data_IF_095133170848
#
_entry.id   IF_095133170848
#
_cell.length_a   1.000
_cell.length_b   1.000
_cell.length_c   1.000
_cell.angle_alpha   90.00
_cell.angle_beta   90.00
_cell.angle_gamma   90.00
#
_symmetry.space_group_name_H-M   'P 1'
#
loop_
_entity.id
_entity.type
_entity.pdbx_description
1 polymer ?
#
# COMPACT_ATOMS: atom_id res chain seq x y z
N UNK A 1 1.43 -13.69 22.41
CA UNK A 1 0.89 -12.61 21.82
C UNK A 1 1.24 -11.58 22.16
N UNK A 2 2.41 -10.88 21.78
CA UNK A 2 2.77 -9.63 22.13
C UNK A 2 1.54 -8.66 22.88
N UNK A 3 1.32 -7.98 24.04
CA UNK A 3 0.96 -7.65 24.83
C UNK A 3 1.04 -5.93 24.41
N UNK A 4 0.69 -4.85 23.94
CA UNK A 4 1.00 -3.63 23.66
C UNK A 4 0.71 -2.99 24.50
N UNK A 5 1.07 -2.55 25.41
CA UNK A 5 0.84 -1.23 26.15
C UNK A 5 0.72 0.29 25.61
N UNK A 6 -0.90 1.02 25.85
CA UNK A 6 -1.27 2.25 25.15
C UNK A 6 -0.86 3.18 26.27
N UNK A 7 0.01 4.02 26.65
CA UNK A 7 -0.51 5.32 27.59
C UNK A 7 -1.05 6.29 27.06
N UNK A 8 -2.05 6.60 27.37
CA UNK A 8 -2.87 7.80 27.32
C UNK A 8 -2.21 8.98 28.21
N UNK A 9 -1.63 9.76 28.54
CA UNK A 9 -1.09 11.08 29.57
C UNK A 9 -2.50 11.68 29.39
N UNK A 10 -2.92 12.17 30.00
CA UNK A 10 -3.77 12.37 30.59
C UNK A 10 -3.44 14.08 30.83
N UNK A 11 -3.22 14.99 30.44
CA UNK A 11 -2.80 16.41 30.76
C UNK A 11 -4.16 17.19 30.71
N UNK A 12 -4.70 17.36 32.00
CA UNK A 12 -5.52 18.34 32.41
C UNK A 12 -5.52 19.80 32.08
N UNK A 13 -6.72 19.82 30.83
CA UNK A 13 -6.62 21.60 30.75
C UNK A 13 -8.35 21.91 30.72
N UNK A 14 -8.62 22.37 31.83
CA UNK A 14 -9.86 23.09 31.95
C UNK A 14 -9.93 24.10 31.10
N UNK A 15 -10.98 23.92 30.05
CA UNK A 15 -11.48 24.79 28.73
C UNK A 15 -13.01 24.42 29.25
N UNK A 16 -13.55 25.32 29.96
CA UNK A 16 -15.15 25.86 29.59
C UNK A 16 -15.39 26.81 28.34
N UNK A 17 -15.76 26.09 27.27
CA UNK A 17 -16.52 26.22 26.25
C UNK A 17 -17.17 25.44 25.02
N UNK A 18 -18.86 25.71 25.03
CA UNK A 18 -19.10 25.16 23.94
C UNK A 18 -18.69 24.93 22.54
N UNK A 19 -17.47 24.72 22.26
CA UNK A 19 -17.06 24.49 20.94
C UNK A 19 -16.77 23.32 20.58
N UNK A 20 -17.26 23.16 19.75
CA UNK A 20 -17.18 21.68 19.10
C UNK A 20 -15.88 21.26 18.57
N UNK A 21 -15.64 19.98 19.70
CA UNK A 21 -14.11 19.13 19.25
C UNK A 21 -14.15 18.09 17.81
N UNK A 22 -13.42 19.01 17.36
CA UNK A 22 -12.61 18.23 15.66
C UNK A 22 -11.59 17.65 16.17
N UNK A 23 -11.69 15.91 16.27
CA UNK A 23 -10.78 15.18 16.12
C UNK A 23 -10.80 14.74 15.11
N UNK A 24 -9.45 15.12 14.25
CA UNK A 24 -8.31 14.59 13.39
C UNK A 24 -7.55 13.27 14.23
N UNK A 25 -8.05 12.06 14.20
CA UNK A 25 -7.36 11.13 14.41
C UNK A 25 -6.85 10.47 13.42
N UNK A 26 -4.86 11.13 13.08
CA UNK A 26 -3.98 10.55 12.13
C UNK A 26 -3.39 9.38 12.80
N UNK A 27 -3.97 8.32 12.33
CA UNK A 27 -3.17 7.00 12.63
C UNK A 27 -1.65 6.51 11.49
N UNK A 28 -0.68 7.16 12.09
CA UNK A 28 0.53 6.65 11.71
C UNK A 28 0.56 5.21 11.79
N UNK A 29 0.61 3.75 10.92
CA UNK A 29 1.18 2.86 10.93
C UNK A 29 2.96 2.56 10.69
N UNK A 30 3.85 3.32 11.55
CA UNK A 30 4.70 2.77 11.69
C UNK A 30 5.13 1.37 11.46
N UNK A 31 5.26 1.56 10.42
CA UNK A 31 5.76 -0.26 9.76
C UNK A 31 7.09 -0.39 10.37
N UNK A 32 7.68 -1.36 11.43
CA UNK A 32 9.43 -1.12 11.89
C UNK A 32 9.81 -1.55 10.35
N UNK A 33 11.46 -0.89 10.08
CA UNK A 33 11.90 -0.76 8.89
C UNK A 33 12.39 -2.25 8.63
N UNK A 34 12.36 -2.89 9.53
CA UNK A 34 12.60 -4.12 9.89
C UNK A 34 11.89 -4.73 8.60
N UNK A 35 10.31 -4.68 8.35
CA UNK A 35 9.56 -5.38 7.84
C UNK A 35 9.33 -4.54 6.36
N UNK A 36 10.05 -3.26 6.05
CA UNK A 36 10.01 -2.49 4.92
C UNK A 36 12.06 -3.43 4.26
N UNK A 37 12.38 -3.96 4.94
CA UNK A 37 13.75 -4.79 4.35
C UNK A 37 13.07 -5.56 3.30
N UNK A 38 13.16 -5.45 1.91
CA UNK A 38 13.37 -6.10 0.78
C UNK A 38 14.34 -6.99 1.08
N UNK A 39 14.65 -7.99 2.04
CA UNK A 39 15.92 -8.69 2.34
C UNK A 39 16.33 -9.75 1.28
N UNK A 40 17.11 -9.86 0.10
CA UNK A 40 16.74 -11.06 -0.27
C UNK A 40 16.89 -12.37 0.47
N UNK A 41 15.94 -13.23 0.14
CA UNK A 41 15.95 -14.53 0.75
C UNK A 41 17.57 -15.91 0.45
N UNK A 42 17.98 -16.15 1.46
CA UNK A 42 18.50 -17.64 1.16
C UNK A 42 17.70 -18.67 1.18
N UNK A 43 17.12 -19.76 0.08
CA UNK A 43 16.69 -20.34 -0.27
C UNK A 43 17.02 -21.88 0.64
N UNK A 44 16.39 -22.32 0.99
CA UNK A 44 16.77 -24.09 1.52
C UNK A 44 17.71 -24.78 0.86
N UNK A 45 19.15 -25.28 1.76
CA UNK A 45 19.43 -26.35 0.68
C UNK A 45 18.85 -27.39 0.28
N UNK A 46 18.90 -28.07 -1.14
CA UNK A 46 18.16 -29.54 -1.52
C UNK A 46 19.65 -30.25 -2.22
N UNK A 47 20.85 -29.80 -1.88
CA UNK A 47 22.11 -30.26 -2.40
C UNK A 47 22.38 -32.02 -2.46
N UNK A 48 21.65 -32.57 -0.87
CA UNK A 48 21.50 -33.62 -1.02
C UNK A 48 20.12 -34.69 -1.65
N UNK A 49 20.01 -34.00 -2.18
CA UNK A 49 18.83 -34.30 -3.25
C UNK A 49 19.70 -34.73 -4.92
N UNK A 50 20.72 -34.32 -4.84
CA UNK A 50 21.12 -34.49 -6.08
C UNK A 50 21.97 -36.11 -6.44
N UNK A 51 21.37 -36.53 -7.70
CA UNK A 51 21.69 -38.23 -7.58
C UNK A 51 22.31 -38.09 -9.40
N UNK A 52 22.76 -36.94 -10.06
CA UNK A 52 22.98 -37.84 -11.13
C UNK A 52 22.12 -37.34 -12.14
N UNK A 53 20.66 -37.64 -11.43
CA UNK A 53 19.57 -38.05 -12.81
C UNK A 53 18.51 -36.92 -12.82
N UNK A 54 18.00 -36.58 -11.68
CA UNK A 54 16.91 -35.61 -10.83
C UNK A 54 17.51 -34.17 -11.48
N UNK A 55 16.37 -33.70 -12.08
CA UNK A 55 16.47 -32.20 -13.00
C UNK A 55 15.96 -31.14 -11.82
N UNK A 56 14.46 -31.89 -11.87
CA UNK A 56 13.11 -30.98 -10.90
C UNK A 56 13.56 -30.42 -9.21
N UNK A 57 13.72 -30.10 -8.70
CA UNK A 57 13.52 -29.22 -7.18
C UNK A 57 12.80 -28.72 -7.06
N UNK A 58 12.00 -28.62 -5.08
CA UNK A 58 11.28 -27.73 -4.87
C UNK A 58 12.02 -26.78 -4.23
N UNK A 59 11.45 -25.57 -4.59
CA UNK A 59 11.84 -24.29 -3.88
C UNK A 59 11.04 -24.30 -2.17
N UNK A 60 12.33 -24.20 -1.34
CA UNK A 60 12.02 -23.79 0.11
C UNK A 60 12.32 -22.80 0.51
N UNK A 61 11.94 -21.69 1.70
CA UNK A 61 12.61 -21.10 2.49
C UNK A 61 12.22 -21.20 3.70
N UNK A 62 12.91 -21.42 4.78
CA UNK A 62 12.74 -21.95 6.21
C UNK A 62 11.89 -22.91 6.11
N UNK A 63 11.82 -24.10 5.24
CA UNK A 63 11.11 -25.00 5.56
C UNK A 63 9.35 -24.65 4.70
N UNK A 64 9.42 -23.46 4.39
CA UNK A 64 8.17 -23.10 3.69
C UNK A 64 7.84 -23.00 2.64
N UNK A 65 7.49 -23.58 1.88
CA UNK A 65 6.99 -23.12 -0.17
C UNK A 65 7.19 -21.70 -0.46
N UNK A 66 8.52 -21.99 -1.06
CA UNK A 66 8.66 -20.59 -1.78
C UNK A 66 8.38 -20.30 -3.60
N UNK A 67 7.85 -19.79 -4.07
CA UNK A 67 6.93 -19.29 -5.23
C UNK A 67 7.48 -17.91 -5.87
N UNK A 68 8.74 -17.95 -6.92
CA UNK A 68 9.65 -16.43 -7.91
C UNK A 68 8.41 -16.43 -8.64
N UNK A 69 8.04 -15.48 -8.75
CA UNK A 69 7.44 -14.77 -9.97
C UNK A 69 7.99 -15.19 -11.32
N UNK A 70 9.12 -15.89 -11.34
CA UNK A 70 9.78 -15.93 -12.67
C UNK A 70 11.17 -16.58 -12.40
N UNK A 71 11.88 -17.22 -13.48
CA UNK A 71 13.38 -17.27 -13.55
C UNK A 71 13.84 -16.39 -13.09
N UNK A 72 13.98 -15.05 -13.40
CA UNK A 72 15.41 -13.66 -12.93
C UNK A 72 14.99 -13.55 -12.09
N UNK A 73 13.80 -14.07 -11.04
CA UNK A 73 13.75 -13.65 -9.70
C UNK A 73 14.64 -14.23 -8.60
N UNK A 74 15.68 -15.24 -9.29
CA UNK A 74 16.40 -15.68 -8.28
C UNK A 74 17.43 -15.82 -8.94
N UNK A 75 19.18 -15.84 -7.55
CA UNK A 75 20.60 -16.12 -8.33
C UNK A 75 21.10 -17.69 -8.14
N UNK A 76 20.69 -18.52 -8.86
CA UNK A 76 21.22 -20.05 -8.91
C UNK A 76 22.83 -19.82 -8.89
N UNK A 77 23.18 -20.43 -8.29
CA UNK A 77 24.43 -21.01 -8.20
C UNK A 77 24.98 -22.46 -7.61
N UNK A 78 25.78 -23.17 -8.99
CA UNK A 78 26.07 -24.30 -9.03
C UNK A 78 27.52 -24.47 -8.60
N UNK A 79 28.31 -25.27 -7.41
CA UNK A 79 29.75 -25.23 -7.32
C UNK A 79 30.28 -23.55 -7.11
N UNK A 80 29.78 -22.64 -7.16
CA UNK A 80 30.06 -21.85 -7.34
C UNK A 80 30.19 -20.54 -8.55
N UNK A 81 29.49 -21.41 -9.36
CA UNK A 81 29.40 -21.00 -11.36
C UNK A 81 27.71 -20.33 -10.97
N UNK A 82 27.59 -19.41 -11.91
CA UNK A 82 26.45 -18.55 -12.28
C UNK A 82 25.66 -19.65 -12.76
N UNK A 83 24.64 -19.82 -12.57
CA UNK A 83 23.34 -20.17 -13.77
C UNK A 83 22.48 -19.58 -14.54
N UNK A 84 22.61 -19.70 -15.48
CA UNK A 84 22.20 -18.70 -16.15
C UNK A 84 19.97 -18.99 -16.61
N UNK A 85 19.48 -17.98 -16.20
CA UNK A 85 18.11 -18.22 -16.13
C UNK A 85 17.19 -18.33 -17.77
N UNK A 86 16.53 -19.31 -18.27
CA UNK A 86 15.98 -19.62 -19.32
C UNK A 86 16.92 -20.34 -19.82
N UNK A 87 18.16 -20.83 -19.95
CA UNK A 87 19.50 -21.47 -20.19
C UNK A 87 19.75 -22.80 -19.24
N UNK A 88 20.13 -22.54 -18.05
CA UNK A 88 20.65 -23.78 -17.21
C UNK A 88 19.62 -24.10 -16.65
N UNK A 89 18.64 -22.98 -16.28
CA UNK A 89 17.29 -23.53 -15.27
C UNK A 89 16.14 -22.79 -15.68
N UNK A 90 15.31 -23.27 -15.23
CA UNK A 90 13.87 -22.86 -15.95
C UNK A 90 12.85 -22.91 -14.49
N UNK A 91 11.86 -21.80 -13.78
CA UNK A 91 11.57 -22.09 -12.81
C UNK A 91 9.80 -22.18 -12.95
N UNK A 92 8.99 -22.79 -12.34
CA UNK A 92 7.57 -22.98 -12.66
C UNK A 92 7.22 -23.53 -11.07
N UNK A 93 5.54 -22.39 -11.12
CA UNK A 93 5.37 -22.47 -9.64
C UNK A 93 6.87 -22.20 -8.38
N UNK A 94 6.71 -23.34 -7.68
CA UNK A 94 7.85 -24.13 -6.50
C UNK A 94 8.78 -24.19 -7.06
N UNK A 95 9.19 -25.14 -8.42
CA UNK A 95 9.41 -25.84 -8.84
C UNK A 95 10.90 -25.02 -9.71
N UNK A 96 12.38 -25.58 -9.26
CA UNK A 96 12.98 -25.58 -10.55
C UNK A 96 13.64 -26.85 -10.97
N UNK A 97 13.66 -25.90 -12.23
CA UNK A 97 14.22 -27.19 -13.34
C UNK A 97 15.72 -27.39 -13.77
N UNK A 98 16.36 -28.01 -13.79
CA UNK A 98 17.86 -27.52 -14.43
C UNK A 98 17.84 -27.93 -16.20
N UNK A 99 18.62 -27.59 -16.65
CA UNK A 99 18.91 -28.13 -17.19
C UNK A 99 19.75 -29.13 -17.82
N UNK A 100 20.47 -29.76 -16.67
CA UNK A 100 21.40 -30.82 -16.68
C UNK A 100 21.17 -31.05 -15.14
N UNK A 101 21.43 -32.30 -15.31
CA UNK A 101 21.13 -33.17 -13.62
C UNK A 101 22.30 -32.97 -12.78
N UNK A 102 22.37 -31.68 -11.99
CA UNK A 102 23.20 -31.59 -10.87
C UNK A 102 23.87 -33.00 -10.22
N UNK A 103 25.31 -33.23 -10.39
CA UNK A 103 25.76 -34.55 -9.48
C UNK A 103 25.88 -34.71 -8.31
N UNK A 104 26.17 -35.75 -8.07
CA UNK A 104 25.83 -35.89 -6.82
C UNK A 104 27.64 -35.39 -6.03
N UNK A 105 27.66 -34.71 -5.22
CA UNK A 105 28.52 -33.77 -4.24
C UNK A 105 28.52 -32.71 -4.62
N UNK A 106 27.80 -31.95 -6.15
CA UNK A 106 27.42 -30.82 -6.31
C UNK A 106 26.81 -29.91 -5.55
N UNK A 107 26.85 -28.30 -5.23
CA UNK A 107 26.73 -27.68 -4.15
C UNK A 107 25.87 -26.69 -4.78
N UNK A 108 24.79 -26.31 -4.37
CA UNK A 108 23.37 -25.54 -4.70
C UNK A 108 23.72 -23.95 -3.65
N UNK A 109 23.64 -23.29 -4.13
CA UNK A 109 23.08 -21.86 -3.76
C UNK A 109 22.27 -21.37 -4.41
N UNK A 110 20.96 -20.55 -3.42
CA UNK A 110 20.19 -20.11 -4.14
C UNK A 110 19.65 -18.76 -3.33
N UNK A 111 19.71 -17.35 -4.27
CA UNK A 111 19.16 -15.77 -3.78
C UNK A 111 18.34 -15.66 -4.21
N UNK A 112 16.63 -15.80 -3.54
CA UNK A 112 15.80 -15.19 -4.32
C UNK A 112 15.95 -13.78 -3.66
N UNK A 113 15.95 -12.43 -4.60
CA UNK A 113 16.36 -11.12 -4.75
C UNK A 113 14.67 -10.76 -4.38
N UNK A 114 14.97 -9.48 -4.16
CA UNK A 114 14.06 -8.97 -2.83
C UNK A 114 13.29 -8.21 -4.37
N UNK A 115 12.16 -8.83 -4.21
CA UNK A 115 10.98 -8.04 -5.52
C UNK A 115 10.60 -6.54 -4.40
N UNK A 116 10.67 -5.87 -5.86
CA UNK A 116 10.01 -4.49 -5.40
C UNK A 116 8.36 -4.63 -4.83
N UNK A 117 8.16 -5.25 -3.55
CA UNK A 117 6.92 -5.47 -3.45
C UNK A 117 6.36 -4.02 -3.72
N UNK A 118 5.73 -3.90 -4.66
CA UNK A 118 4.70 -2.60 -4.80
C UNK A 118 4.12 -1.50 -3.49
N UNK A 119 5.12 -0.80 -3.37
CA UNK A 119 4.97 -0.29 -2.19
C UNK A 119 3.93 0.56 -2.31
N UNK A 120 3.03 0.35 -1.85
CA UNK A 120 1.93 0.79 -1.43
C UNK A 120 1.48 1.58 -0.24
N UNK A 121 0.78 2.79 0.14
CA UNK A 121 0.31 3.54 0.88
C UNK A 121 -0.51 3.76 0.70
N UNK A 122 -1.70 3.64 1.56
CA UNK A 122 -3.04 4.45 1.85
C UNK A 122 -2.69 6.23 2.58
N UNK A 123 -3.28 7.04 1.88
CA UNK A 123 -3.54 8.06 2.51
C UNK A 123 -4.92 8.25 3.14
N UNK A 124 -5.23 8.31 4.40
CA UNK A 124 -6.86 8.57 4.94
C UNK A 124 -6.88 9.82 5.67
N UNK A 125 -8.58 10.13 5.17
CA UNK A 125 -8.84 11.42 5.27
C UNK A 125 -10.03 10.84 5.75
N UNK A 126 -10.42 11.57 7.67
CA UNK A 126 -11.76 11.45 8.04
C UNK A 126 -12.36 12.37 8.41
N UNK A 127 -13.57 12.96 8.27
CA UNK A 127 -14.52 14.21 8.76
C UNK A 127 -15.64 13.57 9.28
N UNK A 128 -16.41 14.26 10.67
CA UNK A 128 -17.45 14.07 11.03
C UNK A 128 -17.94 15.80 11.53
N UNK A 129 -19.02 15.91 10.50
CA UNK A 129 -19.53 16.84 11.33
C UNK A 129 -20.96 17.16 12.69
N UNK A 130 -20.18 15.76 13.35
CA UNK A 130 -20.89 15.15 15.10
C UNK A 130 -22.50 14.88 14.68
N UNK A 131 -23.06 15.60 15.44
CA UNK A 131 -24.49 15.05 15.24
C UNK A 131 -25.42 15.86 14.20
N UNK A 132 -24.97 17.03 13.62
CA UNK A 132 -25.49 17.45 12.33
C UNK A 132 -25.55 16.79 10.97
N UNK A 133 -26.22 17.10 10.38
CA UNK A 133 -26.12 16.77 8.89
C UNK A 133 -24.75 17.63 7.93
N UNK A 134 -24.21 16.52 7.19
CA UNK A 134 -22.56 17.55 6.48
C UNK A 134 -23.42 18.47 5.52
N UNK A 135 -22.75 19.41 4.96
CA UNK A 135 -22.92 20.41 4.07
C UNK A 135 -21.57 20.16 2.97
N UNK A 136 -22.11 20.77 2.26
CA UNK A 136 -21.39 21.49 1.14
C UNK A 136 -19.91 21.91 1.50
N UNK A 137 -19.12 22.23 0.79
CA UNK A 137 -17.57 22.85 1.24
C UNK A 137 -16.65 22.13 1.62
N UNK A 138 -15.49 22.82 1.84
CA UNK A 138 -13.97 22.34 2.38
C UNK A 138 -14.27 22.31 3.37
N UNK A 139 -13.45 20.40 4.11
CA UNK A 139 -13.74 19.92 5.54
C UNK A 139 -12.38 19.72 5.77
N UNK A 140 -11.38 19.70 5.19
CA UNK A 140 -9.85 19.72 5.48
C UNK A 140 -9.11 20.07 5.08
N UNK A 141 -7.35 20.00 5.38
CA UNK A 141 -6.54 20.02 4.21
C UNK A 141 -5.54 18.58 5.30
N UNK A 142 -4.56 18.21 4.32
CA UNK A 142 -3.82 17.11 4.58
C UNK A 142 -2.63 17.44 3.96
N UNK A 143 -1.29 17.68 4.37
CA UNK A 143 -0.14 17.33 3.80
C UNK A 143 0.23 16.00 3.96
N UNK A 144 1.09 15.49 2.78
CA UNK A 144 1.40 14.55 2.20
C UNK A 144 3.25 14.51 2.31
N UNK A 145 3.65 13.08 2.25
CA UNK A 145 4.68 12.90 3.03
C UNK A 145 5.07 11.50 2.02
N UNK A 146 4.76 10.81 0.93
CA UNK A 146 4.64 10.34 0.00
C UNK A 146 4.67 10.91 -1.39
N UNK A 147 5.81 9.98 -1.60
CA UNK A 147 6.00 10.80 -3.53
C UNK A 147 5.19 9.46 -4.29
N UNK A 148 4.33 9.80 -5.33
CA UNK A 148 3.94 8.45 -5.96
C UNK A 148 2.86 9.01 -6.89
N UNK A 149 1.52 7.65 -7.45
CA UNK A 149 0.65 7.90 -8.08
C UNK A 149 -0.51 7.28 -7.16
N UNK A 150 -1.63 7.94 -7.34
CA UNK A 150 -2.91 7.32 -6.77
C UNK A 150 -3.20 6.36 -7.43
N UNK A 151 -3.55 5.16 -7.44
CA UNK A 151 -4.14 4.24 -7.85
C UNK A 151 -5.65 4.08 -7.42
N UNK A 152 -6.12 4.13 -6.31
CA UNK A 152 -7.38 3.59 -6.36
C UNK A 152 -8.05 4.90 -5.34
N UNK A 153 -9.10 4.81 -5.27
CA UNK A 153 -9.81 5.62 -4.36
C UNK A 153 -10.83 4.95 -3.43
N UNK A 154 -11.45 4.71 -2.28
CA UNK A 154 -12.34 4.14 -1.60
C UNK A 154 -12.53 5.50 -0.60
N UNK A 155 -14.37 5.48 -0.57
CA UNK A 155 -14.98 6.18 0.49
C UNK A 155 -16.15 5.52 1.33
N UNK A 156 -16.29 5.68 2.40
CA UNK A 156 -17.21 4.96 3.10
C UNK A 156 -18.03 6.40 4.39
N UNK A 157 -18.92 5.84 4.13
CA UNK A 157 -20.10 6.90 4.98
C UNK A 157 -20.33 6.09 6.30
N UNK A 158 -21.15 6.75 7.35
CA UNK A 158 -21.45 6.18 8.39
C UNK A 158 -23.07 5.47 7.89
N UNK A 159 -23.83 5.92 7.06
CA UNK A 159 -24.76 5.52 6.82
C UNK A 159 -24.99 5.35 5.43
N UNK A 160 -26.17 4.94 5.50
CA UNK A 160 -26.55 5.05 3.37
C UNK A 160 -27.04 6.08 3.28
N UNK A 161 -26.04 6.24 2.40
CA UNK A 161 -26.96 7.67 1.42
C UNK A 161 -25.73 8.53 0.12
N UNK A 162 -25.81 9.78 -0.13
CA UNK A 162 -25.17 10.08 -1.00
C UNK A 162 -24.03 11.12 -0.45
N UNK A 163 -22.85 11.15 -1.46
CA UNK A 163 -21.75 11.65 -0.92
C UNK A 163 -20.85 12.05 -2.16
N UNK A 164 -20.73 13.36 -2.55
CA UNK A 164 -19.65 13.31 -3.46
C UNK A 164 -18.65 14.44 -3.72
N UNK A 165 -16.84 13.97 -3.50
CA UNK A 165 -15.78 14.59 -3.21
C UNK A 165 -15.17 15.08 -3.91
N UNK A 166 -14.66 16.45 -4.01
CA UNK A 166 -13.27 16.83 -4.93
C UNK A 166 -12.48 16.74 -3.97
N UNK A 167 -11.50 16.59 -4.54
CA UNK A 167 -9.98 16.67 -3.98
C UNK A 167 -8.94 17.10 -4.66
N UNK A 168 -8.67 18.60 -4.28
CA UNK A 168 -7.85 19.64 -4.51
C UNK A 168 -6.26 19.72 -4.10
N UNK A 169 -5.17 19.71 -4.97
CA UNK A 169 -3.68 19.63 -4.76
C UNK A 169 -2.85 21.14 -4.76
N UNK A 170 -2.57 21.60 -3.63
CA UNK A 170 -1.34 22.36 -3.77
C UNK A 170 0.02 21.91 -3.45
N UNK A 171 0.94 22.54 -4.20
CA UNK A 171 2.14 22.50 -3.72
C UNK A 171 2.58 23.04 -2.17
N UNK A 172 3.27 22.61 -1.50
CA UNK A 172 3.78 23.62 -0.29
C UNK A 172 3.88 24.69 -0.49
N UNK A 173 4.67 25.48 -1.68
CA UNK A 173 5.01 26.36 -1.72
C UNK A 173 4.11 27.49 -1.93
N UNK A 174 3.30 26.99 -2.88
CA UNK A 174 2.17 27.85 -3.42
C UNK A 174 0.52 27.97 -2.11
N UNK A 175 0.89 27.09 -1.03
CA UNK A 175 -0.43 26.83 0.07
C UNK A 175 -0.26 28.48 0.65
N UNK A 176 -1.37 29.02 0.78
CA UNK A 176 -2.96 28.38 0.51
C UNK A 176 -3.95 28.47 -0.30
N UNK A 177 -2.79 29.37 -1.91
CA UNK A 177 -4.11 29.78 -2.63
C UNK A 177 -3.80 28.90 -3.65
N UNK A 178 -2.86 27.93 -4.27
CA UNK A 178 -2.39 27.39 -5.55
C UNK A 178 -3.41 26.17 -5.47
N UNK A 179 -4.63 25.64 -4.89
CA UNK A 179 -5.24 24.91 -5.13
C UNK A 179 -6.14 24.74 -6.56
N UNK A 180 -5.72 23.14 -6.98
CA UNK A 180 -6.35 22.94 -8.30
C UNK A 180 -7.20 21.10 -8.09
N UNK A 181 -8.06 20.90 -8.55
CA UNK A 181 -8.60 20.15 -8.19
C UNK A 181 -7.92 19.01 -8.96
N UNK A 182 -7.95 17.57 -8.83
CA UNK A 182 -6.87 16.47 -8.95
C UNK A 182 -7.57 15.45 -9.56
N UNK A 183 -9.27 15.85 -9.26
CA UNK A 183 -10.21 14.36 -10.09
C UNK A 183 -11.06 15.06 -11.38
N UNK A 184 -10.94 16.32 -11.60
CA UNK A 184 -11.56 16.12 -12.74
C UNK A 184 -13.25 16.68 -12.50
N UNK A 185 -13.93 15.60 -13.57
CA UNK A 185 -14.96 15.09 -12.97
C UNK A 185 -15.11 13.90 -12.51
N UNK A 186 -14.10 13.17 -12.32
CA UNK A 186 -14.22 11.31 -11.72
C UNK A 186 -14.57 11.45 -10.66
N UNK A 187 -15.10 12.72 -9.67
CA UNK A 187 -15.67 12.60 -8.37
C UNK A 187 -15.59 11.23 -7.32
N UNK A 188 -14.96 11.16 -6.46
CA UNK A 188 -14.80 10.35 -5.19
C UNK A 188 -16.55 10.10 -5.32
N UNK A 189 -17.03 9.03 -5.03
CA UNK A 189 -18.88 9.49 -4.97
C UNK A 189 -19.14 7.65 -3.87
N UNK A 190 -20.15 7.86 -3.60
CA UNK A 190 -20.95 7.12 -2.53
C UNK A 190 -22.37 7.57 -3.43
N UNK A 191 -23.01 6.69 -4.35
CA UNK A 191 -23.68 6.68 -5.11
C UNK A 191 -24.71 6.79 -3.68
N UNK A 192 -26.18 7.15 -3.95
CA UNK A 192 -27.04 7.20 -2.88
C UNK A 192 -28.12 5.95 -3.22
N UNK A 193 -28.29 5.42 -1.77
CA UNK A 193 -28.55 4.10 -1.52
C UNK A 193 -27.33 2.89 -1.32
N UNK A 194 -26.01 3.70 -0.92
CA UNK A 194 -24.96 3.08 -1.00
C UNK A 194 -24.20 3.53 0.41
N UNK A 195 -23.47 2.91 1.28
CA UNK A 195 -22.97 2.90 2.49
C UNK A 195 -21.31 3.34 1.65
N UNK A 196 -21.15 3.01 1.02
CA UNK A 196 -19.19 2.96 0.34
C UNK A 196 -19.26 2.97 -0.99
N UNK A 197 -18.48 3.96 -1.70
CA UNK A 197 -17.82 3.68 -3.20
C UNK A 197 -16.27 3.51 -3.22
N UNK A 198 -16.13 2.87 -4.01
CA UNK A 198 -14.78 2.89 -4.89
C UNK A 198 -14.44 2.86 -6.42
N UNK A 199 -13.23 3.19 -7.06
CA UNK A 199 -12.55 3.38 -8.35
C UNK A 199 -11.27 2.90 -8.21
N UNK A 200 -11.05 2.26 -9.48
CA UNK A 200 -9.36 2.09 -9.82
C UNK A 200 -9.09 2.32 -11.47
N UNK A 201 -10.72 3.03 -11.69
CA UNK A 201 -10.29 3.53 -13.22
C UNK A 201 -10.11 5.02 -13.07
N UNK A 202 -8.57 5.76 -12.74
CA UNK A 202 -8.10 6.85 -12.26
C UNK A 202 -8.23 7.62 -13.83
N UNK A 203 -8.66 7.35 -15.12
CA UNK A 203 -8.32 8.21 -16.53
C UNK A 203 -8.08 9.58 -16.56
N UNK A 204 -9.09 10.67 -15.29
CA UNK A 204 -9.19 12.08 -15.91
C UNK A 204 -8.02 12.55 -14.44
N UNK A 205 -7.64 11.93 -13.92
CA UNK A 205 -6.96 12.05 -12.71
C UNK A 205 -5.93 12.69 -13.03
N UNK A 206 -5.55 13.51 -12.21
CA UNK A 206 -4.17 14.28 -12.06
C UNK A 206 -3.62 13.29 -10.74
N UNK A 207 -2.82 12.08 -11.23
CA UNK A 207 -2.63 10.93 -10.14
C UNK A 207 -1.19 11.62 -9.20
N UNK A 208 -0.77 12.11 -9.64
CA UNK A 208 0.80 12.30 -9.33
C UNK A 208 0.78 12.90 -8.12
N UNK A 209 1.53 12.29 -6.85
CA UNK A 209 1.48 12.83 -5.57
C UNK A 209 2.99 13.32 -5.56
N UNK A 210 3.59 14.52 -4.86
CA UNK A 210 5.14 14.80 -4.55
C UNK A 210 4.68 15.03 -3.06
N UNK A 211 6.03 14.10 -2.07
CA UNK A 211 5.91 14.69 -0.93
C UNK A 211 6.16 16.00 -0.64
N UNK A 212 5.19 16.55 0.20
CA UNK A 212 4.83 17.89 1.02
C UNK A 212 3.80 18.87 0.24
N UNK A 213 3.64 18.00 -0.85
CA UNK A 213 1.71 18.63 -1.09
C UNK A 213 0.69 18.44 -0.28
N UNK A 214 -0.01 19.30 -0.35
CA UNK A 214 -0.99 19.58 0.41
C UNK A 214 -2.80 18.94 -0.28
N UNK A 215 -2.87 18.53 0.31
CA UNK A 215 -4.36 17.97 -0.04
C UNK A 215 -5.46 18.91 0.69
N UNK A 216 -6.43 18.78 -0.21
CA UNK A 216 -7.73 19.39 0.64
C UNK A 216 -8.95 19.04 0.13
N UNK A 217 -9.92 18.58 1.00
CA UNK A 217 -11.02 17.64 0.69
C UNK A 217 -12.14 18.64 0.65
N UNK A 218 -13.08 18.40 -0.23
CA UNK A 218 -13.94 19.44 -0.41
C UNK A 218 -15.45 18.33 -0.65
N UNK A 219 -16.70 18.41 -0.05
CA UNK A 219 -17.75 17.64 -0.25
C UNK A 219 -18.77 18.69 -1.20
N UNK A 220 -19.07 17.95 -2.79
CA UNK A 220 -19.70 18.68 -3.85
C UNK A 220 -21.18 18.72 -2.94
N UNK A 221 -21.26 17.72 -2.65
CA UNK A 221 -23.09 17.65 -2.23
C UNK A 221 -22.96 16.42 -1.77
N UNK A 222 -23.73 16.34 -0.34
CA UNK A 222 -23.95 15.16 0.70
C UNK A 222 -25.79 15.15 1.00
N UNK A 223 -25.85 13.89 1.03
CA UNK A 223 -27.57 13.66 1.86
C UNK A 223 -27.14 12.73 2.63
N UNK A 224 -27.71 12.65 3.97
CA UNK A 224 -28.22 12.23 5.24
C UNK A 224 -26.21 11.82 5.94
N UNK A 225 -25.50 11.23 5.62
CA UNK A 225 -24.18 11.11 5.66
C UNK A 225 -23.48 12.27 6.64
N UNK A 226 -23.46 12.01 7.71
CA UNK A 226 -22.52 13.08 8.78
C UNK A 226 -20.88 12.69 8.98
N UNK A 227 -20.85 11.96 8.85
CA UNK A 227 -19.34 11.01 8.62
C UNK A 227 -19.04 10.04 7.72
N UNK A 228 -17.44 10.78 6.67
CA UNK A 228 -17.08 9.74 6.00
C UNK A 228 -15.54 9.66 5.98
N UNK A 229 -15.09 8.15 5.46
CA UNK A 229 -13.37 8.15 5.31
C UNK A 229 -12.99 8.14 3.82
N UNK A 230 -12.20 9.15 3.23
CA UNK A 230 -11.78 8.80 1.95
C UNK A 230 -10.51 8.29 2.31
N UNK A 231 -10.10 6.98 1.26
CA UNK A 231 -8.71 6.62 1.60
C UNK A 231 -8.49 6.94 -0.11
N UNK A 232 -7.21 7.11 -0.43
CA UNK A 232 -6.28 7.01 -1.38
C UNK A 232 -4.94 5.99 -1.17
N UNK A 233 -4.99 5.04 -1.85
CA UNK A 233 -4.21 4.08 -2.66
C UNK A 233 -2.97 4.65 -3.24
N UNK A 234 -2.05 4.87 -3.05
CA UNK A 234 -0.72 5.40 -3.41
C UNK A 234 0.11 4.28 -3.79
N UNK A 235 0.29 4.54 -5.25
CA UNK A 235 2.04 3.56 -5.49
C UNK A 235 3.26 4.55 -5.41
N UNK A 236 3.94 4.07 -4.62
CA UNK A 236 5.46 4.58 -4.00
C UNK A 236 6.44 4.50 -5.77
#
# INVERSE_FOLDING_TARGET
>A
MPTYNVSVQNSNYNVVTPAQKKYAVGVTYDIPAKYLQNNNIVLDDFTSQFNNSQTVFNLTASNETYVPTDSSQIIVSVNGAVQHPGVDYSVTNNQIAFSTAPSVGDKVFIVALATTADLTRTINFVHSSGSMDMTAGTKGELQIDVTGQIDTWTVVGDVVGFLRLDIEKCSYNDYPNGFSSIVSTDYPTIVAGNLKGTNDNLILWDKNLIAGDILRFKVQGVTIIRRFMVGLKVLL
#
